data_IF_368906255091
#
_entry.id   IF_368906255091
#
_cell.length_a   1.000
_cell.length_b   1.000
_cell.length_c   1.000
_cell.angle_alpha   90.00
_cell.angle_beta   90.00
_cell.angle_gamma   90.00
#
_symmetry.space_group_name_H-M   'P 1'
#
loop_
_entity.id
_entity.type
_entity.pdbx_description
1 polymer ?
#
# COMPACT_ATOMS: atom_id res chain seq x y z
N UNK A 1 30.00 -38.52 25.16
CA UNK A 1 28.93 -39.48 25.57
C UNK A 1 28.06 -39.26 24.43
N UNK A 2 28.70 -40.13 23.62
CA UNK A 2 27.27 -40.19 21.99
C UNK A 2 25.90 -40.60 22.22
N UNK A 3 25.10 -39.41 21.42
CA UNK A 3 23.91 -40.30 20.70
C UNK A 3 23.40 -39.25 19.67
N UNK A 4 23.51 -40.11 18.48
CA UNK A 4 22.39 -39.49 17.35
C UNK A 4 20.70 -39.65 17.43
N UNK A 5 20.32 -38.99 16.52
CA UNK A 5 18.52 -39.39 16.58
C UNK A 5 18.75 -40.16 15.41
N UNK A 6 18.59 -41.56 15.03
CA UNK A 6 18.17 -42.11 13.84
C UNK A 6 17.42 -41.91 12.58
N UNK A 7 17.28 -42.20 11.32
CA UNK A 7 16.51 -41.88 10.25
C UNK A 7 15.87 -42.83 10.19
N UNK A 8 14.65 -42.88 9.91
CA UNK A 8 13.65 -43.48 9.34
C UNK A 8 13.73 -43.62 7.87
N UNK A 9 14.25 -44.66 7.10
CA UNK A 9 14.22 -44.77 5.66
C UNK A 9 13.13 -45.87 5.69
N UNK A 10 12.99 -45.03 4.77
CA UNK A 10 10.84 -45.86 4.11
C UNK A 10 12.03 -46.97 3.17
N UNK A 11 11.52 -47.97 3.24
CA UNK A 11 11.53 -49.72 2.40
C UNK A 11 11.22 -49.33 1.06
N UNK A 12 12.08 -49.31 -0.03
CA UNK A 12 11.44 -49.71 -1.46
C UNK A 12 11.76 -50.95 -1.69
N UNK A 13 11.43 -51.70 -1.66
CA UNK A 13 11.61 -53.39 -2.01
C UNK A 13 12.55 -53.11 -3.33
N UNK A 14 13.54 -53.65 -3.22
CA UNK A 14 14.34 -53.74 -4.66
C UNK A 14 14.42 -55.56 -5.04
N UNK A 15 13.28 -56.55 -5.13
CA UNK A 15 13.58 -57.55 -5.74
C UNK A 15 13.39 -57.79 -7.03
N UNK A 16 14.23 -57.54 -7.62
CA UNK A 16 14.27 -57.96 -9.83
C UNK A 16 15.20 -57.07 -10.10
N UNK A 17 16.68 -57.84 -9.73
CA UNK A 17 17.94 -57.76 -10.74
C UNK A 17 18.10 -59.18 -10.89
N UNK A 18 17.56 -59.43 -12.08
CA UNK A 18 17.89 -61.20 -12.52
C UNK A 18 19.08 -60.92 -12.95
N UNK A 19 20.09 -61.54 -12.20
CA UNK A 19 21.51 -61.90 -12.39
C UNK A 19 21.70 -62.19 -13.72
N UNK A 20 22.21 -61.64 -15.04
CA UNK A 20 22.72 -61.64 -16.67
C UNK A 20 23.82 -63.44 -16.19
N UNK A 21 22.87 -64.19 -16.79
CA UNK A 21 23.61 -65.55 -17.07
C UNK A 21 25.42 -65.30 -18.08
N UNK A 22 25.99 -65.95 -17.30
CA UNK A 22 27.22 -65.81 -17.13
C UNK A 22 27.49 -66.74 -18.67
N UNK A 23 28.06 -65.86 -19.47
CA UNK A 23 28.36 -66.42 -20.76
C UNK A 23 29.56 -67.10 -20.58
N UNK A 24 29.39 -68.76 -20.52
CA UNK A 24 30.42 -69.68 -21.04
C UNK A 24 30.76 -69.83 -22.27
N UNK A 25 32.06 -69.51 -22.45
CA UNK A 25 33.22 -69.33 -23.76
C UNK A 25 32.87 -70.74 -24.00
N UNK A 26 31.86 -71.55 -25.02
CA UNK A 26 32.03 -72.71 -25.67
C UNK A 26 31.32 -72.35 -26.82
N UNK A 27 31.73 -72.86 -28.00
CA UNK A 27 31.37 -72.68 -29.21
C UNK A 27 30.95 -71.49 -29.92
N UNK A 28 32.18 -70.99 -30.43
CA UNK A 28 31.55 -69.72 -31.59
C UNK A 28 32.08 -70.15 -33.15
N UNK A 29 31.38 -71.72 -33.37
CA UNK A 29 31.22 -72.30 -35.03
C UNK A 29 30.11 -72.88 -34.86
N UNK A 30 29.08 -71.99 -35.36
CA UNK A 30 28.14 -72.66 -36.09
C UNK A 30 26.57 -71.75 -35.64
N UNK A 31 26.78 -70.52 -35.34
CA UNK A 31 25.48 -69.75 -35.79
C UNK A 31 25.22 -69.06 -36.77
N UNK A 32 23.87 -69.65 -37.40
CA UNK A 32 23.91 -68.98 -39.40
C UNK A 32 23.66 -67.75 -38.94
N UNK A 33 24.55 -66.82 -40.02
CA UNK A 33 23.95 -65.11 -40.26
C UNK A 33 22.64 -64.49 -40.69
N UNK A 34 21.61 -65.66 -40.48
CA UNK A 34 20.36 -65.65 -40.83
C UNK A 34 19.76 -65.06 -39.16
N UNK A 35 20.15 -64.80 -38.41
CA UNK A 35 19.24 -64.49 -37.43
C UNK A 35 19.54 -62.51 -37.00
N UNK A 36 20.09 -62.49 -37.70
CA UNK A 36 20.70 -61.04 -37.23
C UNK A 36 20.20 -59.88 -38.45
N UNK A 37 19.12 -60.67 -38.88
CA UNK A 37 18.13 -59.87 -40.10
C UNK A 37 16.96 -59.43 -39.38
N UNK A 38 16.49 -59.32 -38.06
CA UNK A 38 14.95 -59.35 -37.27
C UNK A 38 15.63 -58.66 -36.11
N UNK A 39 16.38 -58.14 -35.83
CA UNK A 39 16.40 -56.92 -34.96
C UNK A 39 16.08 -55.62 -35.34
N UNK A 40 14.62 -55.16 -35.43
CA UNK A 40 14.47 -54.18 -35.71
C UNK A 40 14.98 -52.69 -35.17
N UNK A 41 16.08 -52.37 -35.63
CA UNK A 41 16.69 -51.06 -35.09
C UNK A 41 16.00 -49.96 -35.49
N UNK A 42 15.50 -49.64 -35.95
CA UNK A 42 14.49 -48.83 -36.81
C UNK A 42 13.90 -48.58 -35.76
N UNK A 43 12.47 -49.40 -35.19
CA UNK A 43 11.80 -49.20 -34.16
C UNK A 43 12.77 -49.10 -32.52
N UNK A 44 13.89 -49.49 -32.75
CA UNK A 44 14.84 -49.52 -31.08
C UNK A 44 15.10 -47.99 -31.27
N UNK A 45 15.62 -47.48 -32.33
CA UNK A 45 16.21 -46.13 -32.34
C UNK A 45 15.05 -44.86 -32.19
N UNK A 46 14.35 -45.23 -33.05
CA UNK A 46 12.93 -44.11 -32.95
C UNK A 46 12.28 -44.43 -31.21
N UNK A 47 12.30 -45.37 -30.65
CA UNK A 47 12.16 -45.45 -29.47
C UNK A 47 12.71 -44.79 -28.62
N UNK A 48 14.07 -44.70 -28.66
CA UNK A 48 15.29 -44.38 -28.18
C UNK A 48 15.13 -42.45 -28.61
N UNK A 49 14.88 -42.04 -29.71
CA UNK A 49 14.58 -40.92 -29.97
C UNK A 49 13.46 -40.31 -29.35
N UNK A 50 12.52 -41.41 -29.22
CA UNK A 50 10.84 -41.13 -28.13
C UNK A 50 11.52 -40.94 -26.83
N UNK A 51 12.33 -41.41 -26.16
CA UNK A 51 12.68 -41.29 -24.66
C UNK A 51 13.42 -40.37 -24.49
N UNK A 52 14.65 -39.90 -25.67
CA UNK A 52 15.41 -38.50 -25.30
C UNK A 52 14.53 -37.53 -25.18
N UNK A 53 13.72 -37.66 -26.52
CA UNK A 53 12.74 -36.32 -26.28
C UNK A 53 11.96 -36.33 -25.43
N UNK A 54 11.50 -37.21 -24.56
CA UNK A 54 10.69 -37.24 -23.00
C UNK A 54 11.24 -36.42 -22.15
N UNK A 55 12.49 -36.95 -22.00
CA UNK A 55 13.54 -36.82 -21.14
C UNK A 55 14.32 -35.53 -21.56
N UNK A 56 14.43 -34.95 -22.45
CA UNK A 56 14.52 -33.01 -22.59
C UNK A 56 13.05 -32.81 -22.30
N UNK A 57 12.10 -33.03 -22.48
CA UNK A 57 10.86 -32.45 -22.26
C UNK A 57 10.73 -32.62 -20.77
N UNK A 58 11.38 -33.66 -19.57
CA UNK A 58 11.10 -33.75 -18.53
C UNK A 58 12.27 -32.48 -17.70
N UNK A 59 13.14 -32.73 -18.93
CA UNK A 59 14.56 -31.65 -18.02
C UNK A 59 13.91 -30.33 -18.34
N UNK A 60 13.08 -29.60 -18.85
CA UNK A 60 12.79 -28.56 -19.28
C UNK A 60 11.48 -27.86 -18.59
N UNK A 61 10.55 -29.12 -18.32
CA UNK A 61 9.48 -29.10 -17.59
C UNK A 61 9.97 -28.83 -16.11
N UNK A 62 11.39 -29.60 -15.31
CA UNK A 62 11.68 -29.99 -13.96
C UNK A 62 12.55 -28.27 -14.05
N UNK A 63 13.31 -27.65 -14.89
CA UNK A 63 13.68 -26.29 -15.18
C UNK A 63 12.59 -25.45 -15.10
N UNK A 64 11.07 -24.96 -15.36
CA UNK A 64 10.52 -24.38 -15.60
C UNK A 64 10.00 -23.92 -14.28
N UNK A 65 9.69 -25.53 -13.45
CA UNK A 65 9.09 -25.53 -12.11
C UNK A 65 9.54 -25.03 -11.23
N UNK A 66 11.34 -25.22 -11.59
CA UNK A 66 12.19 -24.81 -10.40
C UNK A 66 12.15 -23.32 -10.29
N UNK A 67 12.42 -22.39 -11.69
CA UNK A 67 12.49 -21.24 -11.81
C UNK A 67 10.59 -20.77 -10.99
N UNK A 68 9.55 -21.21 -11.54
CA UNK A 68 8.43 -21.00 -10.89
C UNK A 68 8.79 -20.59 -9.56
N UNK A 69 8.94 -21.83 -9.18
CA UNK A 69 8.81 -22.34 -7.44
C UNK A 69 10.06 -20.89 -7.27
N UNK A 70 11.03 -20.23 -7.81
CA UNK A 70 12.31 -19.85 -6.76
C UNK A 70 11.84 -18.30 -7.01
N UNK A 71 11.39 -18.03 -8.10
CA UNK A 71 10.37 -16.58 -8.13
C UNK A 71 9.12 -16.56 -7.24
N UNK A 72 8.06 -17.00 -6.80
CA UNK A 72 7.28 -17.25 -5.97
C UNK A 72 8.26 -17.57 -4.23
N UNK A 73 9.56 -17.61 -4.15
CA UNK A 73 10.03 -17.98 -3.11
C UNK A 73 10.86 -16.87 -2.61
N UNK A 74 11.21 -15.90 -3.59
CA UNK A 74 11.73 -14.43 -3.56
C UNK A 74 11.18 -13.62 -3.81
N UNK A 75 9.70 -13.66 -4.39
CA UNK A 75 8.73 -12.50 -4.50
C UNK A 75 8.24 -12.35 -2.70
N UNK A 76 7.35 -13.42 -2.66
CA UNK A 76 7.09 -14.04 -1.17
C UNK A 76 8.06 -13.20 0.16
N UNK A 77 9.79 -13.34 -0.06
CA UNK A 77 10.49 -12.73 0.68
C UNK A 77 10.68 -11.03 0.45
N UNK A 78 10.61 -10.72 -0.38
CA UNK A 78 10.62 -9.30 -0.89
C UNK A 78 9.38 -8.19 -0.45
N UNK A 79 8.33 -8.73 -1.25
CA UNK A 79 6.90 -8.24 -0.48
C UNK A 79 6.69 -7.96 0.51
N UNK A 80 7.21 -8.76 1.55
CA UNK A 80 7.15 -8.66 2.78
C UNK A 80 5.84 -8.69 3.69
N UNK A 81 4.72 -9.19 2.42
CA UNK A 81 3.18 -9.65 3.09
C UNK A 81 3.51 -10.52 3.83
N UNK A 82 2.94 -10.25 5.33
CA UNK A 82 2.78 -11.07 6.28
C UNK A 82 1.42 -12.13 5.89
N UNK A 83 0.12 -11.25 5.48
CA UNK A 83 -0.91 -11.51 4.95
C UNK A 83 -2.13 -10.83 4.66
N UNK A 84 -2.65 -11.01 3.57
CA UNK A 84 -3.33 -10.58 2.35
C UNK A 84 -4.60 -9.62 3.41
N UNK A 85 -5.17 -10.47 4.09
CA UNK A 85 -6.20 -9.84 5.07
C UNK A 85 -5.88 -8.38 5.66
N UNK A 86 -4.56 -7.46 5.23
CA UNK A 86 -4.75 -6.22 5.54
C UNK A 86 -5.03 -5.46 3.91
N UNK A 87 -5.32 -6.04 2.98
CA UNK A 87 -6.25 -5.54 1.91
C UNK A 87 -7.72 -5.20 2.07
N UNK A 88 -8.53 -4.59 1.35
CA UNK A 88 -9.97 -4.56 1.63
C UNK A 88 -10.42 -5.98 0.91
N UNK A 89 -10.96 -6.35 1.49
CA UNK A 89 -11.96 -7.44 1.37
C UNK A 89 -12.21 -7.67 -0.37
N UNK A 90 -13.24 -6.63 -0.95
CA UNK A 90 -13.10 -6.80 -2.48
C UNK A 90 -11.62 -7.04 -3.82
N UNK A 91 -10.78 -6.68 -2.99
CA UNK A 91 -9.52 -6.25 -3.41
C UNK A 91 -8.83 -7.87 -3.02
N UNK A 92 -8.48 -8.16 -1.91
CA UNK A 92 -8.50 -9.31 -1.16
C UNK A 92 -8.77 -10.94 -2.58
N UNK A 93 -10.27 -10.73 -2.68
CA UNK A 93 -10.99 -11.63 -2.94
C UNK A 93 -10.32 -12.01 -4.93
N UNK A 94 -10.03 -10.85 -5.35
CA UNK A 94 -9.52 -10.64 -6.56
C UNK A 94 -8.04 -10.80 -6.76
N UNK A 95 -7.25 -10.82 -5.89
CA UNK A 95 -5.45 -11.04 -6.30
C UNK A 95 -5.81 -12.71 -5.88
N UNK A 96 -6.73 -13.82 -4.62
CA UNK A 96 -6.52 -14.73 -4.54
C UNK A 96 -6.93 -15.38 -5.78
N UNK A 97 -8.35 -14.67 -6.51
CA UNK A 97 -9.05 -15.79 -7.48
C UNK A 97 -7.74 -15.63 -8.49
N UNK A 98 -7.04 -14.34 -9.10
CA UNK A 98 -6.12 -14.17 -10.33
C UNK A 98 -4.23 -15.22 -9.78
N UNK A 99 -4.38 -15.37 -8.47
CA UNK A 99 -3.10 -16.16 -7.73
C UNK A 99 -3.51 -18.29 -8.05
N UNK A 100 -5.03 -18.45 -7.60
CA UNK A 100 -5.53 -19.54 -7.82
C UNK A 100 -5.31 -19.82 -9.09
N UNK A 101 -5.85 -18.90 -10.11
CA UNK A 101 -5.71 -19.70 -11.31
C UNK A 101 -4.12 -19.68 -12.00
N UNK A 102 -2.84 -18.67 -11.69
CA UNK A 102 -1.73 -18.62 -11.80
C UNK A 102 -1.32 -19.90 -11.26
N UNK A 103 -1.34 -20.23 -10.13
CA UNK A 103 -1.17 -21.61 -9.45
C UNK A 103 -1.05 -22.69 -9.92
N UNK A 104 -2.51 -23.18 -10.80
CA UNK A 104 -3.12 -23.86 -10.93
C UNK A 104 -2.94 -24.07 -12.47
N UNK A 105 -1.81 -23.01 -13.18
CA UNK A 105 -1.55 -23.25 -14.64
C UNK A 105 0.05 -23.69 -14.60
N UNK A 106 0.73 -23.60 -13.57
CA UNK A 106 1.99 -23.81 -13.12
C UNK A 106 2.17 -25.27 -13.44
N UNK A 107 0.92 -25.96 -12.85
CA UNK A 107 0.77 -27.68 -12.45
C UNK A 107 0.34 -28.33 -13.37
N UNK A 108 -0.44 -27.43 -14.68
CA UNK A 108 -0.80 -27.74 -16.28
C UNK A 108 -0.06 -28.90 -16.74
N UNK A 109 0.04 -29.69 -17.03
CA UNK A 109 0.84 -30.75 -17.79
C UNK A 109 1.06 -30.02 -19.09
N UNK A 110 -0.56 -29.68 -19.77
CA UNK A 110 -0.13 -29.19 -21.32
C UNK A 110 0.71 -27.69 -21.38
N UNK A 111 0.79 -27.15 -20.62
CA UNK A 111 2.10 -25.86 -20.62
C UNK A 111 3.10 -26.80 -19.72
N UNK A 112 3.49 -27.44 -19.21
CA UNK A 112 4.85 -27.84 -19.05
C UNK A 112 5.41 -28.74 -19.93
N UNK A 113 4.79 -29.34 -20.50
CA UNK A 113 5.30 -29.99 -21.62
C UNK A 113 5.24 -29.29 -23.56
N UNK A 114 4.53 -28.27 -23.39
CA UNK A 114 4.50 -27.37 -24.50
C UNK A 114 6.38 -26.55 -25.08
N UNK A 115 6.43 -27.07 -26.30
CA UNK A 115 7.97 -26.39 -26.57
C UNK A 115 7.57 -24.91 -27.11
N UNK A 116 6.27 -24.33 -27.02
CA UNK A 116 6.07 -22.96 -26.71
C UNK A 116 6.43 -21.91 -25.64
N UNK A 117 6.89 -20.82 -26.26
CA UNK A 117 6.82 -19.74 -24.90
C UNK A 117 5.99 -19.63 -24.43
N UNK A 118 5.34 -20.50 -23.83
CA UNK A 118 4.34 -20.13 -22.70
C UNK A 118 4.47 -20.34 -21.36
N UNK A 119 5.29 -21.22 -21.09
CA UNK A 119 6.02 -21.64 -20.03
C UNK A 119 6.69 -20.54 -19.32
N UNK A 120 7.31 -19.68 -20.01
CA UNK A 120 8.20 -18.54 -19.83
C UNK A 120 7.17 -17.04 -19.82
N UNK A 121 5.87 -16.86 -20.35
CA UNK A 121 4.96 -15.81 -20.51
C UNK A 121 4.08 -16.11 -18.99
N UNK A 122 4.14 -17.26 -18.86
CA UNK A 122 3.54 -17.24 -17.39
C UNK A 122 4.37 -17.65 -15.90
N UNK A 123 5.76 -17.71 -16.50
CA UNK A 123 6.75 -17.17 -15.33
C UNK A 123 6.64 -15.35 -15.66
N UNK A 124 6.29 -14.95 -16.56
CA UNK A 124 6.24 -13.22 -16.59
C UNK A 124 5.34 -12.90 -15.46
N UNK A 125 4.06 -13.27 -16.13
CA UNK A 125 2.67 -12.98 -15.74
C UNK A 125 2.79 -13.53 -14.25
N UNK A 126 3.47 -14.08 -13.51
CA UNK A 126 3.41 -14.28 -11.82
C UNK A 126 4.24 -13.73 -11.63
N UNK A 127 5.69 -12.74 -11.70
CA UNK A 127 6.26 -11.85 -11.39
C UNK A 127 5.71 -10.45 -11.17
N UNK A 128 4.52 -10.50 -12.85
CA UNK A 128 3.70 -9.03 -12.62
C UNK A 128 2.90 -9.14 -11.90
N UNK A 129 2.23 -10.43 -11.50
CA UNK A 129 1.08 -10.40 -10.50
C UNK A 129 2.02 -9.83 -8.69
N UNK A 130 2.93 -10.64 -8.42
CA UNK A 130 3.74 -10.03 -7.34
C UNK A 130 3.98 -8.30 -7.27
N UNK A 131 4.43 -8.01 -8.46
CA UNK A 131 4.57 -6.75 -8.01
C UNK A 131 3.15 -5.80 -8.05
N UNK A 132 2.24 -6.01 -8.64
CA UNK A 132 1.11 -5.62 -8.21
C UNK A 132 0.33 -5.76 -7.58
N UNK A 133 0.65 -6.73 -6.75
CA UNK A 133 -0.16 -7.10 -5.60
C UNK A 133 0.90 -6.45 -4.13
N UNK A 134 2.37 -6.46 -4.59
CA UNK A 134 3.24 -5.26 -3.66
C UNK A 134 2.84 -3.55 -3.82
N UNK A 135 2.75 -3.59 -5.37
CA UNK A 135 2.05 -1.98 -5.35
C UNK A 135 0.76 -1.91 -4.73
N UNK A 136 -0.34 -2.53 -5.08
CA UNK A 136 -1.42 -2.37 -4.07
C UNK A 136 -1.76 -2.75 -2.51
N UNK A 137 -0.73 -3.51 -1.71
CA UNK A 137 -0.66 -3.37 -0.87
C UNK A 137 -0.18 -1.98 -0.43
N UNK A 138 1.06 -1.51 -0.46
CA UNK A 138 1.60 -0.21 -0.45
C UNK A 138 0.42 0.77 -0.31
N UNK A 139 0.12 0.99 -1.73
CA UNK A 139 -1.45 2.01 -1.82
C UNK A 139 -2.01 1.74 -0.51
N UNK A 140 -2.54 0.63 -0.39
CA UNK A 140 -4.02 0.26 0.37
C UNK A 140 -3.68 0.56 2.16
N UNK A 141 -2.36 0.44 2.21
CA UNK A 141 -1.37 0.56 3.66
C UNK A 141 -1.20 2.36 3.83
N UNK A 142 -0.57 2.98 2.70
CA UNK A 142 -0.59 4.52 2.11
C UNK A 142 -2.40 5.30 2.95
N UNK A 143 -3.04 4.41 2.20
CA UNK A 143 -3.96 5.49 2.39
C UNK A 143 -4.85 4.77 3.42
N UNK A 144 -4.91 4.16 4.58
CA UNK A 144 -5.41 3.81 5.77
C UNK A 144 -4.44 4.89 6.32
N UNK A 145 -3.28 4.90 6.42
CA UNK A 145 -2.92 5.87 6.89
C UNK A 145 -2.86 7.31 6.99
N UNK A 146 -3.56 7.59 5.66
CA UNK A 146 -3.53 9.48 5.44
C UNK A 146 -5.27 9.35 5.54
N UNK A 147 -6.25 8.10 5.86
CA UNK A 147 -7.40 8.19 6.35
C UNK A 147 -7.49 8.54 7.86
N UNK A 148 -6.52 7.68 8.54
CA UNK A 148 -6.34 7.74 10.12
C UNK A 148 -5.66 9.02 10.60
N UNK A 149 -4.76 9.58 9.38
CA UNK A 149 -4.52 10.77 9.79
C UNK A 149 -4.78 12.23 9.62
N UNK A 150 -6.11 12.23 8.82
CA UNK A 150 -7.32 12.75 8.43
C UNK A 150 -8.25 12.71 9.67
N UNK A 151 -9.08 11.52 9.55
CA UNK A 151 -9.71 11.39 11.16
C UNK A 151 -9.13 12.53 12.82
N UNK A 152 -7.40 12.23 12.74
CA UNK A 152 -6.39 13.00 13.83
C UNK A 152 -6.96 14.27 13.53
N UNK A 153 -6.39 15.09 12.53
CA UNK A 153 -6.58 16.05 12.49
C UNK A 153 -7.66 16.76 12.32
N UNK A 154 -9.13 15.84 12.30
CA UNK A 154 -10.18 15.98 12.59
C UNK A 154 -10.54 16.54 14.11
N UNK A 155 -10.15 15.78 14.61
CA UNK A 155 -10.41 15.44 16.12
C UNK A 155 -9.79 16.97 16.95
N UNK A 156 -8.56 17.11 16.39
CA UNK A 156 -7.84 18.54 16.60
C UNK A 156 -7.93 19.59 16.57
N UNK A 157 -9.11 19.41 15.10
CA UNK A 157 -10.51 20.88 15.08
C UNK A 157 -11.46 20.64 16.01
N UNK A 158 -11.98 19.54 16.69
CA UNK A 158 -13.20 19.40 17.78
C UNK A 158 -13.11 20.73 18.67
N UNK A 159 -11.82 20.95 19.16
CA UNK A 159 -10.86 21.66 20.22
C UNK A 159 -11.47 23.77 20.01
N UNK A 160 -11.60 23.70 18.69
CA UNK A 160 -12.10 24.82 18.07
C UNK A 160 -13.47 25.39 17.83
N UNK A 161 -13.69 26.90 17.68
CA UNK A 161 -14.88 26.61 17.01
C UNK A 161 -15.34 26.79 15.90
N UNK A 162 -16.79 26.14 15.27
CA UNK A 162 -17.33 26.12 14.30
C UNK A 162 -17.35 24.66 14.14
N UNK A 163 -17.75 24.78 12.48
CA UNK A 163 -17.92 22.72 12.40
C UNK A 163 -17.29 22.11 11.31
N UNK A 164 -15.93 23.41 10.63
CA UNK A 164 -14.64 23.29 9.70
C UNK A 164 -13.75 23.95 10.00
N UNK A 165 -12.64 23.42 9.35
CA UNK A 165 -11.49 24.39 9.47
C UNK A 165 -11.75 25.73 8.98
N UNK A 166 -12.62 25.66 7.71
CA UNK A 166 -12.55 27.35 7.11
C UNK A 166 -13.75 28.11 8.16
N UNK A 167 -14.57 27.66 8.92
CA UNK A 167 -15.45 28.17 9.75
C UNK A 167 -14.51 28.81 11.11
N UNK A 168 -14.00 28.02 11.59
CA UNK A 168 -13.23 28.01 12.52
C UNK A 168 -11.99 29.21 12.39
N UNK A 169 -11.56 29.08 11.02
CA UNK A 169 -10.24 30.44 10.52
C UNK A 169 -11.32 31.80 10.67
N UNK A 170 -12.26 31.52 10.07
CA UNK A 170 -13.39 32.95 9.52
C UNK A 170 -13.65 33.05 11.54
N UNK A 171 -14.02 32.47 11.95
CA UNK A 171 -14.37 32.63 13.61
C UNK A 171 -13.20 33.42 14.33
N UNK A 172 -12.34 33.11 14.49
CA UNK A 172 -11.09 33.80 14.66
C UNK A 172 -10.19 34.71 14.00
N UNK A 173 -10.59 34.75 12.66
CA UNK A 173 -10.45 36.34 11.51
C UNK A 173 -11.34 36.93 12.33
N UNK A 174 -12.42 37.11 12.68
CA UNK A 174 -13.33 38.16 13.54
C UNK A 174 -13.09 38.19 14.42
N UNK A 175 -12.64 37.72 15.75
CA UNK A 175 -12.05 37.62 16.54
C UNK A 175 -10.83 39.00 16.74
N UNK A 176 -10.16 38.29 16.24
CA UNK A 176 -8.07 39.17 15.45
C UNK A 176 -9.11 40.64 15.18
N UNK A 177 -9.91 40.69 14.31
CA UNK A 177 -10.43 42.16 14.00
C UNK A 177 -10.98 43.09 15.27
N UNK A 178 -11.87 42.15 15.87
CA UNK A 178 -12.90 42.66 17.18
C UNK A 178 -11.74 43.02 17.99
N UNK A 179 -10.42 42.36 18.68
CA UNK A 179 -9.54 42.83 19.24
C UNK A 179 -8.65 43.74 19.21
N UNK A 180 -8.30 43.98 17.75
CA UNK A 180 -7.46 45.27 17.40
C UNK A 180 -8.24 46.20 17.44
N UNK A 181 -9.50 46.07 17.67
CA UNK A 181 -10.79 47.48 17.34
C UNK A 181 -10.66 47.94 18.84
N UNK A 182 -10.64 47.01 19.41
CA UNK A 182 -10.94 46.88 21.27
C UNK A 182 -9.78 47.44 21.51
N UNK A 183 -8.24 47.37 21.42
CA UNK A 183 -6.77 47.40 21.69
C UNK A 183 -7.11 48.96 21.23
N UNK A 184 -7.16 49.13 19.79
CA UNK A 184 -7.22 50.64 19.42
C UNK A 184 -8.29 51.53 20.15
N UNK A 185 -9.51 51.65 20.71
CA UNK A 185 -10.17 52.11 21.13
C UNK A 185 -9.70 52.35 22.67
N UNK A 186 -9.31 51.34 23.43
CA UNK A 186 -8.54 51.36 24.92
C UNK A 186 -7.43 52.29 24.83
N UNK A 187 -6.25 52.27 23.86
CA UNK A 187 -5.29 53.38 23.51
C UNK A 187 -6.04 54.39 23.34
N UNK A 188 -6.74 54.99 22.70
CA UNK A 188 -7.19 56.29 22.33
C UNK A 188 -8.27 56.76 23.82
N UNK A 189 -8.63 55.60 24.63
CA UNK A 189 -9.15 56.44 26.15
C UNK A 189 -7.75 56.18 27.17
N UNK A 190 -6.54 55.73 26.82
CA UNK A 190 -5.93 55.99 27.78
C UNK A 190 -5.47 57.04 27.40
N UNK A 191 -5.06 57.58 26.48
CA UNK A 191 -4.51 59.41 26.11
C UNK A 191 -4.80 59.42 24.99
N UNK A 192 -3.67 59.13 23.77
CA UNK A 192 -3.52 59.87 22.58
C UNK A 192 -3.49 58.49 21.48
N UNK A 193 -4.33 58.15 20.40
CA UNK A 193 -4.02 57.41 19.62
C UNK A 193 -2.79 57.19 18.96
N UNK A 194 -2.30 55.98 18.57
CA UNK A 194 -1.35 55.76 18.31
C UNK A 194 -1.29 55.94 16.85
N UNK A 195 -2.04 55.41 16.14
CA UNK A 195 -2.38 55.72 14.52
C UNK A 195 -2.35 56.90 13.83
N UNK A 196 -3.41 57.85 14.50
CA UNK A 196 -3.85 59.29 14.10
C UNK A 196 -3.73 60.58 14.89
N UNK A 197 -2.83 60.09 15.99
CA UNK A 197 -2.56 61.58 17.04
C UNK A 197 -3.15 61.90 17.60
N UNK A 198 -4.66 61.39 17.61
CA UNK A 198 -6.11 61.94 18.45
C UNK A 198 -6.25 61.71 19.83
N UNK A 199 -5.82 62.75 20.44
CA UNK A 199 -6.13 62.86 21.91
C UNK A 199 -7.51 62.48 22.67
N UNK A 200 -7.84 61.48 23.60
CA UNK A 200 -9.26 61.22 23.60
C UNK A 200 -10.02 62.72 24.06
N UNK A 201 -9.53 63.53 24.63
CA UNK A 201 -9.95 64.37 24.84
C UNK A 201 -10.58 65.64 23.77
N UNK A 202 -9.78 65.46 23.27
CA UNK A 202 -10.01 66.28 21.46
C UNK A 202 -11.52 65.74 20.87
N UNK A 203 -11.85 64.32 20.90
CA UNK A 203 -12.84 63.43 20.30
C UNK A 203 -13.89 64.27 20.83
N UNK A 204 -15.31 64.37 19.95
CA UNK A 204 -16.61 64.76 20.45
C UNK A 204 -17.09 63.48 21.13
N UNK A 205 -17.98 64.59 21.75
CA UNK A 205 -18.70 63.73 23.40
C UNK A 205 -19.50 62.52 21.91
N UNK A 206 -20.16 62.61 21.02
CA UNK A 206 -21.07 61.55 20.80
C UNK A 206 -19.88 60.49 20.23
N UNK A 207 -18.92 60.82 19.56
CA UNK A 207 -18.02 59.69 19.20
C UNK A 207 -17.04 58.74 20.35
N UNK A 208 -16.89 59.65 21.50
CA UNK A 208 -16.79 58.79 22.93
C UNK A 208 -17.93 57.92 23.45
N UNK A 209 -19.35 58.42 22.93
CA UNK A 209 -20.01 57.82 23.51
C UNK A 209 -20.43 56.47 22.67
N UNK A 210 -20.15 56.43 21.54
CA UNK A 210 -20.43 55.23 20.28
C UNK A 210 -19.21 54.30 20.35
N UNK A 211 -17.77 55.31 21.08
CA UNK A 211 -16.57 54.09 21.12
C UNK A 211 -16.70 53.57 22.51
N UNK A 212 -17.07 54.03 23.78
CA UNK A 212 -17.68 53.52 24.95
C UNK A 212 -18.52 52.59 24.96
N UNK A 213 -19.76 52.54 24.19
CA UNK A 213 -20.76 51.60 23.76
C UNK A 213 -19.79 50.14 23.10
N UNK A 214 -19.12 50.28 22.01
CA UNK A 214 -18.73 49.21 21.47
C UNK A 214 -17.89 48.54 22.26
N UNK A 215 -17.18 49.13 23.37
CA UNK A 215 -16.13 48.89 24.43
C UNK A 215 -16.68 47.67 25.55
N UNK A 216 -18.17 48.43 25.67
CA UNK A 216 -18.94 47.35 26.35
C UNK A 216 -19.43 46.28 25.84
N UNK A 217 -19.81 46.66 24.00
CA UNK A 217 -20.53 45.17 23.73
C UNK A 217 -19.09 44.04 23.29
N UNK A 218 -17.90 44.35 23.32
CA UNK A 218 -17.14 43.60 23.34
C UNK A 218 -16.05 43.30 24.74
N UNK A 219 -16.44 43.93 25.80
CA UNK A 219 -15.99 43.74 26.96
C UNK A 219 -17.00 42.35 27.26
N UNK A 220 -19.04 42.27 27.04
CA UNK A 220 -19.27 41.35 26.97
C UNK A 220 -19.25 40.00 26.03
N UNK A 221 -18.79 40.04 25.12
CA UNK A 221 -18.52 39.16 24.12
C UNK A 221 -17.24 38.49 25.11
N UNK A 222 -16.20 39.04 25.49
CA UNK A 222 -14.63 38.47 25.25
C UNK A 222 -14.46 37.87 26.64
N UNK A 223 -15.39 38.98 27.66
CA UNK A 223 -15.05 38.92 29.07
C UNK A 223 -16.48 38.57 29.90
N UNK A 224 -17.67 37.77 29.88
CA UNK A 224 -18.64 37.58 30.54
C UNK A 224 -18.69 37.53 31.86
N UNK A 225 -17.48 37.42 32.22
CA UNK A 225 -17.32 37.02 33.95
C UNK A 225 -16.83 37.98 34.75
N UNK A 226 -16.92 39.45 33.94
CA UNK A 226 -16.86 40.74 34.55
C UNK A 226 -15.32 40.94 34.99
N UNK A 227 -14.17 40.26 34.59
CA UNK A 227 -13.04 40.75 34.38
C UNK A 227 -12.69 42.22 34.04
N UNK A 228 -11.40 42.11 34.27
CA UNK A 228 -11.47 43.85 33.85
C UNK A 228 -10.85 43.68 32.50
N UNK A 229 -11.71 44.27 31.03
CA UNK A 229 -11.39 44.52 29.83
C UNK A 229 -10.46 45.48 29.71
N UNK A 230 -9.26 45.50 29.63
CA UNK A 230 -8.08 46.67 29.52
C UNK A 230 -6.98 46.43 28.60
N UNK A 231 -6.28 47.23 27.97
CA UNK A 231 -5.57 46.99 26.80
C UNK A 231 -5.00 46.15 26.89
N UNK A 232 -4.27 45.56 28.01
CA UNK A 232 -3.61 44.10 28.07
C UNK A 232 -4.03 42.97 27.98
N UNK A 233 -5.51 42.65 28.47
CA UNK A 233 -5.87 42.03 27.85
C UNK A 233 -6.51 41.82 26.82
N UNK A 234 -6.94 42.93 25.85
CA UNK A 234 -7.44 42.60 24.41
C UNK A 234 -5.82 42.43 23.53
N UNK A 235 -4.66 42.85 24.19
CA UNK A 235 -3.57 42.54 23.84
C UNK A 235 -3.26 40.96 23.91
N UNK A 236 -2.67 40.41 25.12
CA UNK A 236 -2.98 38.89 25.24
C UNK A 236 -4.26 38.16 24.31
N UNK A 237 -5.19 38.08 24.62
CA UNK A 237 -5.88 37.65 23.85
C UNK A 237 -5.95 37.88 22.47
N UNK A 238 -5.77 38.98 21.71
CA UNK A 238 -5.34 38.41 20.21
C UNK A 238 -4.17 38.01 20.28
N UNK A 239 -3.05 37.72 21.20
CA UNK A 239 -2.09 37.50 20.54
C UNK A 239 -2.32 35.78 20.86
N UNK A 240 -3.25 35.22 22.08
CA UNK A 240 -3.93 33.69 21.78
C UNK A 240 -4.73 34.06 20.64
N UNK A 241 -5.45 34.68 20.03
CA UNK A 241 -6.14 34.16 19.07
C UNK A 241 -5.00 33.75 17.63
N UNK A 242 -4.04 34.88 17.57
CA UNK A 242 -3.12 35.15 16.44
C UNK A 242 -2.59 33.58 16.25
N UNK A 243 -1.83 32.84 17.79
CA UNK A 243 -1.43 31.79 17.62
C UNK A 243 -2.86 30.43 17.11
N UNK A 244 -3.88 30.70 17.89
CA UNK A 244 -4.32 29.65 17.34
C UNK A 244 -4.89 29.63 15.73
N UNK A 245 -4.65 31.21 15.37
CA UNK A 245 -5.07 30.92 13.65
C UNK A 245 -4.04 30.84 12.71
N UNK A 246 -2.92 30.48 13.47
CA UNK A 246 -1.36 29.80 12.62
C UNK A 246 -1.49 28.78 12.94
N UNK A 247 -2.02 27.63 14.15
CA UNK A 247 -2.05 26.47 14.12
C UNK A 247 -3.44 25.99 13.38
N UNK A 248 -4.18 26.85 12.80
CA UNK A 248 -5.63 26.36 12.21
C UNK A 248 -5.00 26.06 11.10
N UNK A 249 -4.28 27.43 10.36
CA UNK A 249 -3.43 27.31 8.84
C UNK A 249 -3.11 26.09 8.43
N UNK A 250 -2.01 25.81 9.32
CA UNK A 250 -1.00 24.28 9.42
C UNK A 250 -2.11 23.76 8.95
N UNK A 251 -3.35 23.57 10.67
CA UNK A 251 -4.18 22.14 9.63
C UNK A 251 -4.57 22.20 9.05
N UNK A 252 -5.59 23.33 8.38
CA UNK A 252 -6.02 23.38 6.74
C UNK A 252 -5.02 22.81 5.73
N UNK A 253 -3.75 23.09 6.27
CA UNK A 253 -2.48 22.79 5.33
C UNK A 253 -2.55 21.34 5.12
N UNK A 254 -2.94 20.84 6.44
CA UNK A 254 -2.01 19.45 6.01
C UNK A 254 -3.64 18.34 5.82
N UNK A 255 -4.55 18.66 5.98
CA UNK A 255 -6.14 18.09 6.00
C UNK A 255 -6.40 18.53 4.51
N UNK A 256 -5.67 19.22 3.66
CA UNK A 256 -5.51 19.34 2.20
C UNK A 256 -4.85 18.53 1.54
N UNK A 257 -3.30 18.48 2.26
CA UNK A 257 -2.44 17.17 1.88
C UNK A 257 -2.95 15.90 2.09
N UNK A 258 -3.83 15.36 2.74
CA UNK A 258 -3.95 14.13 3.22
C UNK A 258 -5.30 13.76 1.93
N UNK A 259 -6.47 14.86 2.53
CA UNK A 259 -7.33 15.03 0.99
C UNK A 259 -6.73 14.46 -0.74
N UNK A 260 -5.86 15.18 -1.21
CA UNK A 260 -5.00 14.62 -2.28
C UNK A 260 -4.27 14.02 -2.44
N UNK A 261 -3.61 13.56 -1.46
CA UNK A 261 -3.28 11.99 -0.85
C UNK A 261 -4.21 11.09 -0.99
N UNK A 262 -5.22 10.93 -0.33
CA UNK A 262 -6.24 10.05 -0.25
C UNK A 262 -6.65 9.64 -2.00
N UNK A 263 -7.18 11.40 -2.48
CA UNK A 263 -7.59 11.29 -4.11
C UNK A 263 -6.75 10.69 -4.83
N UNK A 264 -4.98 10.84 -4.89
CA UNK A 264 -4.65 10.08 -5.62
C UNK A 264 -4.42 8.70 -5.19
N UNK A 265 -4.63 8.34 -4.53
CA UNK A 265 -4.06 6.53 -4.38
C UNK A 265 -5.40 5.89 -4.67
N UNK A 266 -6.76 6.98 -4.47
CA UNK A 266 -8.14 6.49 -4.87
C UNK A 266 -7.79 6.08 -6.13
N UNK A 267 -7.82 7.32 -7.19
CA UNK A 267 -7.95 6.89 -8.50
C UNK A 267 -6.72 6.09 -9.14
N UNK A 268 -5.38 5.57 -8.75
CA UNK A 268 -4.64 4.83 -9.25
C UNK A 268 -5.29 3.78 -9.82
N UNK A 269 -5.38 3.51 -10.59
CA UNK A 269 -6.20 2.49 -11.46
C UNK A 269 -5.28 1.55 -11.33
N UNK A 270 -5.30 0.27 -11.53
CA UNK A 270 -4.09 -1.02 -11.68
C UNK A 270 -4.54 -1.75 -12.82
N UNK A 271 -3.77 -0.79 -13.46
CA UNK A 271 -3.64 -1.17 -15.27
C UNK A 271 -3.40 -2.64 -15.13
N UNK A 272 -2.29 -2.95 -14.63
CA UNK A 272 -1.70 -4.82 -14.69
C UNK A 272 -2.62 -5.47 -14.30
N UNK A 273 -3.46 -5.58 -13.07
CA UNK A 273 -4.23 -5.96 -12.46
C UNK A 273 -5.44 -6.33 -13.08
N UNK A 274 -6.00 -5.27 -14.20
CA UNK A 274 -7.25 -5.06 -14.62
C UNK A 274 -6.81 -5.86 -15.77
N UNK A 275 -5.75 -6.12 -16.54
CA UNK A 275 -4.93 -7.23 -17.53
C UNK A 275 -4.82 -8.62 -16.78
N UNK A 276 -4.32 -8.69 -15.93
CA UNK A 276 -4.24 -10.30 -15.51
C UNK A 276 -5.94 -10.71 -15.16
N UNK A 277 -6.86 -10.19 -14.45
CA UNK A 277 -8.02 -10.28 -14.45
C UNK A 277 -9.11 -10.72 -15.75
N UNK A 278 -8.39 -10.39 -16.87
CA UNK A 278 -9.35 -10.16 -17.87
C UNK A 278 -8.61 -11.78 -18.22
N UNK A 279 -7.33 -11.64 -18.66
CA UNK A 279 -6.83 -12.79 -18.79
C UNK A 279 -6.46 -14.51 -18.34
N UNK A 280 -6.98 -14.40 -16.89
CA UNK A 280 -7.23 -15.14 -15.99
C UNK A 280 -8.52 -15.64 -15.51
N UNK A 281 -9.29 -14.44 -15.50
CA UNK A 281 -10.60 -14.76 -14.86
C UNK A 281 -11.89 -14.77 -15.72
N UNK A 282 -11.53 -13.54 -16.83
CA UNK A 282 -12.98 -13.60 -17.88
C UNK A 282 -12.38 -14.36 -18.55
N UNK A 283 -11.67 -15.24 -19.48
CA UNK A 283 -10.91 -16.05 -20.43
C UNK A 283 -11.36 -17.26 -20.59
#
# INVERSE_FOLDING_TARGET
MSNQPESEEDSIDRTDIETAPSLQETDLEDAPVKTLTELDYQESIQNIGNIDSQLDNLSDATAYIQRVQSAIKDLKSECGITSLQELDESVESRYVKIGEVLIEQVDDEEVLFKTSDEPEKLVTDIEDYFDALEDEYERQSALKRAREDLKECRAELEDHPGTDVNEAISIYKDQQEKLETAHHFLQLKDGECSRCGVKWENISKNRRSEIEQKLEELEEEFEPDGGKFDENFARETKTSVDSSLDELEDLQNKIRGLEDEIDRHERQDTDTLDRLSTTYVEG
#
